data_IF_388294243883
#
_entry.id   IF_388294243883
#
_cell.length_a   1.000
_cell.length_b   1.000
_cell.length_c   1.000
_cell.angle_alpha   90.00
_cell.angle_beta   90.00
_cell.angle_gamma   90.00
#
_symmetry.space_group_name_H-M   'P 1'
#
loop_
_entity.id
_entity.type
_entity.pdbx_description
1 polymer ?
#
# COMPACT_ATOMS: atom_id res chain seq x y z
N UNK A 1 -2.16 15.12 15.17
CA UNK A 1 -1.39 15.36 13.86
C UNK A 1 -0.58 14.35 14.45
N UNK A 2 -0.36 13.76 13.24
CA UNK A 2 1.24 12.16 13.29
C UNK A 2 1.78 12.11 11.46
N UNK A 3 2.33 11.54 11.29
CA UNK A 3 2.72 10.88 10.07
C UNK A 3 2.65 9.52 9.70
N UNK A 4 2.21 9.25 8.88
CA UNK A 4 2.08 7.90 8.37
C UNK A 4 2.77 7.21 7.51
N UNK A 5 3.67 6.35 7.91
CA UNK A 5 4.86 5.88 7.17
C UNK A 5 4.29 4.46 6.81
N UNK A 6 4.98 4.11 5.63
CA UNK A 6 4.69 2.73 5.17
C UNK A 6 6.01 2.29 4.71
N UNK A 7 6.14 1.05 5.08
CA UNK A 7 7.26 0.11 4.33
C UNK A 7 6.66 -1.02 3.31
N UNK A 8 7.29 -0.68 2.34
CA UNK A 8 6.84 -1.64 0.72
C UNK A 8 8.42 -2.00 -0.11
N UNK A 9 7.89 -2.85 -1.02
CA UNK A 9 9.41 -3.11 -2.26
C UNK A 9 9.17 -2.06 -2.41
N UNK A 10 10.53 -1.46 -3.35
CA UNK A 10 10.41 -0.46 -4.07
C UNK A 10 10.19 -0.28 -5.38
N UNK A 11 9.90 -1.74 -5.89
CA UNK A 11 9.08 -1.55 -7.36
C UNK A 11 7.25 -2.27 -7.07
N UNK A 12 7.24 -1.49 -5.78
CA UNK A 12 5.74 -2.15 -6.38
C UNK A 12 5.05 -0.53 -5.67
N UNK A 13 3.36 -0.26 -5.64
CA UNK A 13 3.35 0.98 -5.45
C UNK A 13 2.51 0.66 -3.64
N UNK A 14 2.06 1.86 -3.36
CA UNK A 14 1.77 1.63 -1.96
C UNK A 14 -0.19 2.04 -2.48
N UNK A 15 -0.76 1.02 -1.38
CA UNK A 15 -2.77 0.81 -1.73
C UNK A 15 -2.96 1.91 -0.12
N UNK A 16 -4.19 1.52 0.04
CA UNK A 16 -4.94 2.08 0.63
C UNK A 16 -5.11 1.08 1.85
N UNK A 17 -5.34 -0.34 1.21
CA UNK A 17 -5.38 -1.22 2.30
C UNK A 17 -3.81 -1.68 2.88
N UNK A 18 -2.60 -1.12 2.23
CA UNK A 18 -1.19 -1.54 3.28
C UNK A 18 -1.43 -0.83 4.37
N UNK A 19 -0.65 -1.94 5.76
CA UNK A 19 -0.31 -1.43 6.58
C UNK A 19 0.32 -0.36 7.10
N UNK A 20 0.10 1.06 7.75
CA UNK A 20 0.81 1.97 8.03
C UNK A 20 0.38 1.92 9.35
N UNK A 21 2.41 2.31 9.70
CA UNK A 21 2.46 2.56 11.37
C UNK A 21 2.80 4.19 11.40
N UNK A 22 2.18 4.43 12.51
CA UNK A 22 1.66 6.38 12.76
C UNK A 22 2.78 6.32 13.71
N UNK A 23 3.69 7.33 13.51
CA UNK A 23 4.58 8.06 13.87
C UNK A 23 4.02 9.24 14.46
N UNK A 24 3.86 9.39 15.98
CA UNK A 24 3.32 10.71 17.04
C UNK A 24 4.69 11.80 16.93
N UNK A 25 3.92 12.56 16.90
CA UNK A 25 4.60 14.07 17.22
C UNK A 25 5.50 14.08 18.79
N UNK A 26 6.21 14.99 19.32
CA UNK A 26 6.63 14.94 20.55
C UNK A 26 7.52 14.27 20.41
N UNK A 27 8.17 13.46 19.86
CA UNK A 27 8.85 12.28 20.43
C UNK A 27 9.76 11.12 18.91
N UNK A 28 10.27 10.28 19.22
CA UNK A 28 10.86 9.57 18.04
C UNK A 28 10.19 8.62 18.45
N UNK A 29 10.34 7.74 17.39
CA UNK A 29 9.50 6.32 16.82
C UNK A 29 10.91 5.79 15.62
N UNK A 30 10.99 4.59 16.78
CA UNK A 30 11.89 3.69 15.88
C UNK A 30 11.18 2.40 15.16
N UNK A 31 11.31 2.75 14.08
CA UNK A 31 10.70 1.41 13.16
C UNK A 31 11.78 0.45 12.83
N UNK A 32 11.26 -0.99 12.78
CA UNK A 32 12.21 -2.18 12.72
C UNK A 32 11.22 -3.11 11.72
N UNK A 33 11.52 -2.85 10.33
CA UNK A 33 11.07 -3.47 9.58
C UNK A 33 11.62 -5.02 9.38
N UNK A 34 10.65 -6.23 9.05
CA UNK A 34 11.45 -7.82 9.16
C UNK A 34 10.71 -7.76 7.71
N UNK A 35 11.69 -8.42 6.71
CA UNK A 35 11.21 -8.95 5.43
C UNK A 35 10.93 -10.37 5.43
N UNK A 36 9.81 -10.49 4.85
CA UNK A 36 9.35 -11.89 4.50
C UNK A 36 9.44 -12.29 2.87
N UNK A 37 10.24 -13.16 2.22
CA UNK A 37 9.79 -13.61 0.89
C UNK A 37 9.31 -14.54 0.09
N UNK A 38 8.05 -14.86 -0.39
CA UNK A 38 7.25 -15.59 -1.01
C UNK A 38 7.30 -16.22 -2.31
N UNK A 39 7.62 -17.17 -2.73
CA UNK A 39 7.91 -18.13 -4.21
C UNK A 39 7.11 -19.22 -4.53
N UNK A 40 5.88 -18.86 -5.30
CA UNK A 40 5.25 -19.47 -5.80
C UNK A 40 5.70 -20.59 -7.17
N UNK A 41 5.28 -21.38 -7.53
CA UNK A 41 5.35 -21.99 -8.53
C UNK A 41 3.96 -22.40 -9.28
N UNK A 42 3.91 -21.40 -10.95
CA UNK A 42 2.80 -21.68 -11.63
C UNK A 42 2.56 -22.65 -12.82
N UNK A 43 1.59 -22.63 -13.67
CA UNK A 43 1.26 -23.94 -14.50
C UNK A 43 0.52 -25.05 -13.77
N UNK A 44 1.10 -26.19 -13.18
CA UNK A 44 0.33 -27.63 -12.80
C UNK A 44 0.82 -27.41 -11.25
N UNK A 45 0.69 -26.35 -10.66
CA UNK A 45 1.24 -26.16 -9.47
C UNK A 45 0.52 -25.12 -8.23
N UNK A 46 0.02 -24.39 -9.37
CA UNK A 46 -1.13 -23.34 -8.77
C UNK A 46 -0.97 -22.46 -10.23
N UNK A 47 -1.82 -21.20 -9.76
CA UNK A 47 -2.04 -19.56 -10.75
C UNK A 47 -0.99 -19.08 -10.16
N UNK A 48 0.12 -18.04 -10.72
CA UNK A 48 0.48 -16.91 -10.14
C UNK A 48 1.07 -16.30 -11.43
N UNK A 49 1.26 -14.40 -11.03
CA UNK A 49 1.28 -14.04 -11.92
C UNK A 49 2.87 -13.05 -11.80
N UNK A 50 3.48 -13.41 -13.37
CA UNK A 50 5.12 -12.88 -12.27
C UNK A 50 5.02 -11.53 -13.04
N UNK A 51 4.49 -11.12 -14.21
CA UNK A 51 4.28 -9.96 -14.81
C UNK A 51 3.24 -9.13 -15.08
N UNK A 52 2.83 -7.76 -14.51
CA UNK A 52 1.58 -7.26 -14.69
C UNK A 52 0.66 -7.33 -15.61
N UNK A 53 1.75 -7.10 -17.28
CA UNK A 53 0.75 -7.52 -18.17
C UNK A 53 0.32 -9.04 -18.55
N UNK A 54 0.54 -9.90 -17.53
CA UNK A 54 -0.12 -11.35 -17.66
C UNK A 54 -1.44 -11.31 -17.36
N UNK A 55 -2.14 -10.23 -16.58
CA UNK A 55 -3.79 -9.65 -16.42
C UNK A 55 -4.23 -9.00 -17.55
N UNK A 56 -5.45 -8.93 -17.41
CA UNK A 56 -6.31 -7.69 -18.41
C UNK A 56 -6.19 -6.47 -18.09
N UNK A 57 -6.08 -5.84 -17.07
CA UNK A 57 -5.80 -4.61 -16.65
C UNK A 57 -5.32 -5.03 -15.24
N UNK A 58 -4.44 -3.26 -15.36
CA UNK A 58 -3.32 -3.15 -14.40
C UNK A 58 -2.81 -1.89 -14.61
N UNK A 59 -2.86 -0.83 -13.98
CA UNK A 59 -3.26 0.86 -14.43
C UNK A 59 -2.08 1.54 -13.59
N UNK A 60 -1.66 0.47 -12.59
CA UNK A 60 -0.38 0.95 -11.19
C UNK A 60 1.27 0.77 -12.56
N UNK A 61 2.33 1.53 -11.74
CA UNK A 61 3.42 1.60 -12.15
C UNK A 61 4.38 0.34 -11.42
N UNK A 62 4.82 -0.20 -12.38
CA UNK A 62 6.10 -1.30 -11.53
C UNK A 62 5.60 -2.67 -11.49
N UNK A 63 5.81 -3.65 -10.30
CA UNK A 63 5.98 -5.14 -10.33
C UNK A 63 4.34 -5.05 -10.15
N UNK A 64 3.57 -6.73 -10.31
CA UNK A 64 2.48 -6.75 -9.98
C UNK A 64 1.99 -6.99 -8.85
N UNK A 65 1.40 -6.26 -8.09
CA UNK A 65 0.30 -6.57 -7.10
C UNK A 65 -1.13 -6.80 -6.84
N UNK A 66 -1.01 -7.89 -6.06
CA UNK A 66 -2.82 -8.31 -6.06
C UNK A 66 -3.88 -7.20 -5.75
N UNK A 67 -3.34 -6.22 -4.78
CA UNK A 67 -4.21 -5.12 -4.75
C UNK A 67 -4.52 -4.26 -5.56
N UNK A 68 -3.38 -3.81 -6.51
CA UNK A 68 -3.71 -2.76 -7.53
C UNK A 68 -4.07 -3.83 -8.73
N UNK A 69 -3.99 -4.76 -8.89
CA UNK A 69 -5.13 -5.48 -9.54
C UNK A 69 -6.51 -5.83 -9.83
N UNK A 70 -7.04 -5.89 -8.00
CA UNK A 70 -8.42 -5.66 -7.07
C UNK A 70 -8.35 -4.08 -7.57
N UNK A 71 -7.95 -3.07 -7.72
CA UNK A 71 -8.13 -1.78 -7.64
C UNK A 71 -8.44 -1.18 -9.14
N UNK A 72 -7.76 -2.03 -10.17
CA UNK A 72 -7.34 -1.81 -11.81
C UNK A 72 -8.61 -2.55 -12.08
N UNK A 73 -9.63 -3.75 -11.30
CA UNK A 73 -10.93 -3.88 -11.73
C UNK A 73 -11.79 -3.04 -11.63
N UNK A 74 -11.91 -2.70 -9.98
CA UNK A 74 -12.50 -1.37 -9.69
C UNK A 74 -12.76 -0.50 -11.01
N UNK A 75 -11.87 0.48 -11.18
CA UNK A 75 -11.35 1.23 -12.40
C UNK A 75 -12.06 0.75 -13.55
N UNK A 76 -12.13 0.18 -14.19
CA UNK A 76 -12.60 -0.61 -15.35
C UNK A 76 -14.74 -1.07 -15.13
N UNK A 77 -14.77 -1.00 -14.27
CA UNK A 77 -16.00 -1.07 -13.67
C UNK A 77 -16.63 0.51 -13.56
N UNK A 78 -15.50 1.16 -13.15
CA UNK A 78 -16.11 2.79 -12.91
C UNK A 78 -16.30 3.43 -14.36
N UNK A 79 -15.55 2.85 -15.10
CA UNK A 79 -15.35 3.11 -16.86
C UNK A 79 -16.35 2.66 -17.52
N UNK A 80 -16.97 1.63 -17.22
CA UNK A 80 -17.95 0.86 -17.74
C UNK A 80 -19.23 1.25 -17.48
N UNK A 81 -19.44 1.56 -16.13
CA UNK A 81 -20.76 1.77 -15.79
C UNK A 81 -20.90 3.21 -15.60
N UNK A 82 -20.04 4.26 -15.31
CA UNK A 82 -20.19 5.70 -14.90
C UNK A 82 -19.23 6.12 -16.22
N UNK A 83 -18.67 6.00 -17.26
CA UNK A 83 -18.52 6.48 -18.46
C UNK A 83 -16.92 7.50 -17.93
N UNK A 84 -16.02 6.95 -16.76
CA UNK A 84 -15.37 7.83 -16.24
C UNK A 84 -14.87 6.77 -15.21
N UNK A 85 -13.48 7.22 -14.96
CA UNK A 85 -12.47 6.47 -13.79
C UNK A 85 -12.17 7.34 -12.44
N UNK A 86 -12.35 6.91 -11.56
CA UNK A 86 -11.83 7.24 -10.18
C UNK A 86 -10.57 8.20 -9.85
N UNK A 87 -10.42 9.83 -9.68
CA UNK A 87 -9.42 10.19 -9.38
C UNK A 87 -8.68 9.67 -8.48
N UNK A 88 -9.71 8.77 -7.46
CA UNK A 88 -8.28 8.95 -6.50
C UNK A 88 -7.36 7.82 -6.69
N UNK A 89 -7.33 6.52 -7.91
CA UNK A 89 -6.90 5.71 -7.56
C UNK A 89 -5.98 5.73 -9.69
N UNK A 90 -5.11 5.43 -9.79
CA UNK A 90 -4.52 5.00 -11.01
C UNK A 90 -5.38 4.96 -12.17
N UNK A 91 -5.32 5.47 -13.22
CA UNK A 91 -6.15 5.72 -14.43
C UNK A 91 -5.26 5.10 -15.64
N UNK A 92 -6.01 4.77 -16.88
CA UNK A 92 -5.47 4.03 -18.16
C UNK A 92 -5.47 5.61 -18.57
N UNK A 93 -4.04 5.80 -19.54
CA UNK A 93 -3.61 7.65 -19.70
C UNK A 93 -4.74 7.78 -20.77
N UNK A 94 -5.56 7.44 -21.16
CA UNK A 94 -6.64 8.11 -21.62
C UNK A 94 -7.96 8.19 -21.61
N UNK A 95 -8.68 7.62 -19.79
CA UNK A 95 -9.19 7.56 -19.04
C UNK A 95 -9.55 8.58 -19.04
N UNK A 96 -11.21 9.21 -18.67
CA UNK A 96 -11.79 10.25 -18.45
C UNK A 96 -12.33 10.16 -16.57
N UNK A 97 -11.34 11.50 -15.86
CA UNK A 97 -11.24 11.21 -15.02
C UNK A 97 -12.99 11.90 -14.36
N UNK A 98 -13.66 10.96 -13.23
CA UNK A 98 -15.17 11.31 -12.53
C UNK A 98 -14.92 12.65 -12.12
N UNK A 99 -15.37 13.71 -12.64
CA UNK A 99 -16.21 15.05 -11.69
C UNK A 99 -16.99 14.49 -10.55
N UNK A 100 -16.97 15.49 -9.57
CA UNK A 100 -17.55 16.09 -8.31
C UNK A 100 -19.50 14.93 -8.34
N UNK A 101 -20.06 15.57 -9.71
CA UNK A 101 -21.01 15.55 -10.20
C UNK A 101 -21.46 14.34 -10.79
N UNK A 102 -20.52 13.21 -10.28
CA UNK A 102 -20.02 11.38 -11.01
C UNK A 102 -20.18 10.83 -9.50
N UNK A 103 -19.86 11.51 -8.62
CA UNK A 103 -19.26 10.24 -7.16
C UNK A 103 -20.65 10.10 -6.93
N UNK A 104 -21.60 10.01 -6.61
CA UNK A 104 -22.47 8.97 -6.34
C UNK A 104 -22.63 7.92 -7.54
N UNK A 105 -22.31 7.60 -8.64
CA UNK A 105 -22.32 6.86 -9.57
C UNK A 105 -21.15 5.82 -8.79
N UNK A 106 -19.63 6.64 -8.41
CA UNK A 106 -18.54 5.65 -8.49
C UNK A 106 -19.04 5.33 -6.71
N UNK A 107 -19.90 5.61 -6.19
CA UNK A 107 -19.97 5.23 -4.64
C UNK A 107 -20.63 4.07 -4.87
N UNK A 108 -22.09 4.06 -6.00
CA UNK A 108 -23.12 3.30 -6.05
C UNK A 108 -22.20 1.61 -6.96
N UNK A 109 -21.16 2.35 -7.47
CA UNK A 109 -20.14 0.78 -8.21
C UNK A 109 -20.03 0.07 -7.23
N UNK A 110 -19.05 0.18 -6.12
CA UNK A 110 -18.98 -0.58 -4.94
C UNK A 110 -20.06 -0.98 -4.00
N UNK A 111 -21.15 -0.26 -4.06
CA UNK A 111 -22.12 -0.47 -3.09
C UNK A 111 -23.08 -1.72 -4.08
N UNK A 112 -23.38 -1.71 -5.02
CA UNK A 112 -24.36 -2.73 -5.65
C UNK A 112 -22.89 -3.75 -6.11
N UNK A 113 -22.16 -3.50 -6.59
CA UNK A 113 -21.29 -4.88 -7.17
C UNK A 113 -20.25 -5.29 -5.73
N UNK A 114 -20.38 -4.89 -4.57
CA UNK A 114 -19.51 -5.34 -3.73
C UNK A 114 -17.94 -5.23 -3.42
N UNK A 115 -17.40 -5.86 -2.88
CA UNK A 115 -15.79 -6.30 -3.14
C UNK A 115 -15.05 -6.79 -4.60
N UNK A 116 -13.97 -6.38 -5.63
CA UNK A 116 -13.60 -6.65 -6.39
C UNK A 116 -13.06 -8.14 -6.65
N UNK A 117 -13.16 -9.02 -5.33
CA UNK A 117 -12.11 -10.34 -5.42
C UNK A 117 -13.28 -10.63 -5.50
N UNK A 118 -14.59 -10.60 -5.23
CA UNK A 118 -16.08 -11.83 -5.32
C UNK A 118 -16.50 -11.42 -6.72
N UNK A 119 -15.78 -11.28 -7.95
CA UNK A 119 -16.34 -10.58 -9.45
C UNK A 119 -15.83 -11.14 -10.03
N UNK A 120 -16.76 -11.74 -10.87
CA UNK A 120 -16.49 -12.89 -11.62
C UNK A 120 -15.20 -12.75 -12.80
N UNK A 121 -15.76 -11.18 -13.09
CA UNK A 121 -14.91 -10.99 -14.36
C UNK A 121 -13.27 -10.45 -13.75
N UNK A 122 -12.92 -10.55 -12.65
CA UNK A 122 -11.70 -9.88 -11.76
C UNK A 122 -10.77 -11.08 -11.18
N UNK A 123 -10.05 -11.65 -12.66
CA UNK A 123 -8.94 -12.96 -12.22
C UNK A 123 -7.54 -12.04 -11.73
N UNK A 124 -7.19 -12.01 -10.16
CA UNK A 124 -6.49 -11.66 -10.09
C UNK A 124 -5.51 -12.32 -9.01
N UNK A 125 -4.80 -13.16 -9.45
CA UNK A 125 -4.25 -14.50 -8.64
C UNK A 125 -3.13 -13.79 -7.87
N UNK A 126 -2.34 -14.10 -6.95
CA UNK A 126 -1.01 -13.81 -6.00
C UNK A 126 -0.01 -13.75 -6.91
N UNK A 127 0.80 -12.48 -6.68
CA UNK A 127 2.04 -13.03 -7.67
C UNK A 127 3.16 -13.84 -7.30
N UNK A 128 4.12 -14.52 -8.05
CA UNK A 128 4.97 -15.70 -8.11
C UNK A 128 6.08 -15.05 -7.52
N UNK A 129 6.52 -13.95 -7.26
CA UNK A 129 7.65 -13.16 -6.49
C UNK A 129 6.62 -12.72 -5.52
N UNK A 130 6.94 -12.90 -4.27
CA UNK A 130 6.29 -11.56 -3.05
C UNK A 130 7.25 -11.09 -1.84
N UNK A 131 7.53 -10.04 -1.84
CA UNK A 131 7.62 -9.54 -0.50
C UNK A 131 7.36 -8.92 0.45
N UNK A 132 6.84 -9.46 1.40
CA UNK A 132 6.16 -9.12 2.55
C UNK A 132 6.85 -8.53 3.89
N UNK A 133 6.88 -6.85 4.58
CA UNK A 133 7.44 -6.77 5.87
C UNK A 133 5.87 -6.10 6.60
N UNK A 134 6.85 -7.02 7.85
CA UNK A 134 6.31 -6.68 9.52
C UNK A 134 6.85 -5.76 9.96
N UNK A 135 6.13 -5.11 10.11
CA UNK A 135 7.17 -3.80 11.26
C UNK A 135 7.02 -3.92 12.45
N UNK A 136 8.07 -4.07 13.42
CA UNK A 136 7.94 -3.84 14.98
C UNK A 136 8.21 -2.08 15.03
N UNK A 137 7.68 -1.50 16.09
CA UNK A 137 8.10 0.12 16.71
C UNK A 137 8.28 -0.19 17.81
N UNK A 138 9.07 1.19 18.53
CA UNK A 138 8.91 1.65 19.29
C UNK A 138 8.66 2.92 19.73
N UNK A 139 8.48 3.84 20.44
CA UNK A 139 8.31 5.12 20.58
C UNK A 139 8.96 5.93 22.06
N UNK A 140 10.00 6.56 21.98
CA UNK A 140 10.63 7.51 23.10
C UNK A 140 9.83 9.06 22.79
N UNK A 141 9.40 9.68 24.53
CA UNK A 141 8.74 10.90 23.73
C UNK A 141 9.87 11.83 24.52
N UNK A 142 9.99 13.16 23.68
CA UNK A 142 11.14 14.14 24.04
C UNK A 142 10.66 14.46 25.71
N UNK A 143 11.83 14.21 26.28
CA UNK A 143 11.84 15.05 27.63
C UNK A 143 11.70 16.21 27.33
N UNK A 144 11.90 17.30 27.63
CA UNK A 144 11.90 19.24 28.13
C UNK A 144 12.97 19.41 28.86
N UNK A 145 13.17 17.99 29.99
CA UNK A 145 14.15 18.18 30.89
C UNK A 145 15.42 17.84 30.66
N UNK A 146 16.43 18.72 30.49
CA UNK A 146 17.77 18.82 29.84
C UNK A 146 18.53 17.43 30.57
N UNK A 147 18.89 16.77 30.01
CA UNK A 147 19.39 15.27 30.50
C UNK A 147 20.79 16.18 31.43
N UNK A 148 20.54 16.20 32.64
CA UNK A 148 21.57 16.61 33.52
C UNK A 148 22.91 15.45 33.66
N UNK A 149 24.21 15.48 32.25
CA UNK A 149 25.11 14.92 32.48
C UNK A 149 25.84 15.11 34.33
N UNK A 150 26.09 14.18 34.74
CA UNK A 150 26.40 14.13 36.24
C UNK A 150 28.02 14.37 35.72
N UNK A 151 28.69 15.66 35.95
CA UNK A 151 29.86 15.95 35.80
C UNK A 151 30.64 15.05 37.23
N UNK A 152 31.53 14.23 37.00
CA UNK A 152 32.61 13.51 37.96
C UNK A 152 33.79 14.37 37.56
N UNK A 153 34.00 15.04 38.51
CA UNK A 153 35.46 15.55 38.49
C UNK A 153 36.31 14.75 38.57
N UNK A 154 36.97 13.84 37.81
CA UNK A 154 38.05 13.06 37.87
C UNK A 154 39.20 13.88 38.50
N UNK A 155 39.28 13.60 39.91
CA UNK A 155 40.53 13.96 40.24
C UNK A 155 42.06 13.89 40.26
N UNK A 156 42.52 14.30 39.14
CA UNK A 156 44.26 14.13 38.90
C UNK A 156 45.45 14.40 40.16
N UNK A 157 45.40 13.33 40.62
CA UNK A 157 46.43 13.29 41.61
C UNK A 157 47.83 12.97 40.71
N UNK A 158 48.45 14.11 40.51
CA UNK A 158 50.05 14.09 40.56
C UNK A 158 50.81 13.40 40.87
#
# INVERSE_FOLDING_TARGET
MGIQVFVHPAEEDIFSESVATMAQPGGQTDIFPFMTAYTRLNGRYGTCVSEANEVKQYFYTGAYATDGCLQSCYQQACENICGCMDPRYPMAENAAACSLSQRTCVDDVTTNLGDPSSWDNCTCPNACAEREYDVAWTRTVYSQRKAEIPYSPGTATL
#
